data_IF_389041030539
#
_entry.id   IF_389041030539
#
_cell.length_a   1.000
_cell.length_b   1.000
_cell.length_c   1.000
_cell.angle_alpha   90.00
_cell.angle_beta   90.00
_cell.angle_gamma   90.00
#
_symmetry.space_group_name_H-M   'P 1'
#
loop_
_entity.id
_entity.type
_entity.pdbx_description
1 polymer ?
#
# COMPACT_ATOMS: atom_id res chain seq x y z
N UNK A 1 -44.92 53.36 -58.12
CA UNK A 1 -45.63 52.97 -58.53
C UNK A 1 -46.32 51.41 -57.75
N UNK A 2 -46.93 50.97 -56.95
CA UNK A 2 -47.62 49.82 -56.48
C UNK A 2 -46.62 48.49 -56.40
N UNK A 3 -46.19 48.10 -55.15
CA UNK A 3 -45.84 47.37 -54.24
C UNK A 3 -46.75 46.03 -54.47
N UNK A 4 -46.16 44.86 -55.39
CA UNK A 4 -47.02 44.05 -54.78
C UNK A 4 -46.21 42.52 -53.88
N UNK A 5 -47.33 42.22 -53.06
CA UNK A 5 -46.42 41.41 -51.67
C UNK A 5 -46.17 39.95 -52.25
N UNK A 6 -45.20 39.44 -51.88
CA UNK A 6 -44.64 38.16 -51.77
C UNK A 6 -45.70 36.86 -51.07
N UNK A 7 -45.74 35.78 -51.48
CA UNK A 7 -46.51 34.51 -50.94
C UNK A 7 -45.73 34.30 -49.89
N UNK A 8 -46.00 32.99 -48.76
CA UNK A 8 -44.88 32.91 -47.71
C UNK A 8 -44.40 31.51 -48.85
N UNK A 9 -43.11 31.25 -48.59
CA UNK A 9 -42.22 29.77 -49.06
C UNK A 9 -42.73 28.92 -47.40
N UNK A 10 -42.90 28.13 -48.10
CA UNK A 10 -43.42 26.64 -46.94
C UNK A 10 -41.99 26.23 -46.83
N UNK A 11 -41.82 26.37 -45.68
CA UNK A 11 -40.74 25.76 -44.74
C UNK A 11 -40.60 24.13 -44.70
N UNK A 12 -39.96 23.70 -45.41
CA UNK A 12 -40.45 22.46 -44.51
C UNK A 12 -39.23 22.08 -43.52
N UNK A 13 -40.36 20.89 -42.95
CA UNK A 13 -39.29 20.82 -41.39
C UNK A 13 -38.89 19.36 -41.65
N UNK A 14 -37.48 19.18 -41.60
CA UNK A 14 -36.18 18.39 -41.50
C UNK A 14 -36.59 18.20 -40.40
N UNK A 15 -37.78 17.47 -39.67
CA UNK A 15 -36.74 16.65 -38.01
C UNK A 15 -36.03 15.66 -38.78
N UNK A 16 -34.95 15.91 -38.34
CA UNK A 16 -34.16 15.23 -38.50
C UNK A 16 -33.67 14.62 -37.14
N UNK A 17 -33.84 13.14 -36.66
CA UNK A 17 -33.34 12.99 -35.53
C UNK A 17 -32.34 12.82 -34.54
N UNK A 18 -32.16 14.10 -34.02
CA UNK A 18 -31.04 14.43 -33.12
C UNK A 18 -31.15 13.40 -31.97
N UNK A 19 -30.32 12.92 -31.65
CA UNK A 19 -30.27 11.87 -30.37
C UNK A 19 -30.74 12.64 -28.97
N UNK A 20 -31.64 12.19 -28.26
CA UNK A 20 -31.65 12.89 -27.36
C UNK A 20 -30.89 12.86 -26.46
N UNK A 21 -30.29 14.14 -26.41
CA UNK A 21 -29.38 14.85 -25.41
C UNK A 21 -30.06 14.56 -23.97
N UNK A 22 -29.64 13.07 -23.42
CA UNK A 22 -29.86 13.25 -21.61
C UNK A 22 -30.08 14.14 -21.10
N UNK A 23 -31.28 14.65 -20.88
CA UNK A 23 -31.73 15.81 -19.95
C UNK A 23 -30.65 15.61 -18.20
N UNK A 24 -30.11 16.43 -17.83
CA UNK A 24 -29.64 16.73 -16.13
C UNK A 24 -30.43 15.64 -15.74
N UNK A 25 -29.79 14.85 -14.83
CA UNK A 25 -31.01 13.92 -14.19
C UNK A 25 -31.57 14.76 -12.86
N UNK A 26 -32.71 15.49 -12.78
CA UNK A 26 -32.91 16.57 -12.08
C UNK A 26 -33.21 15.46 -10.72
N UNK A 27 -32.43 16.36 -9.40
CA UNK A 27 -32.31 15.44 -7.92
C UNK A 27 -31.41 14.84 -7.23
N UNK A 28 -30.31 14.70 -8.85
CA UNK A 28 -28.74 14.09 -7.90
C UNK A 28 -27.71 14.95 -7.26
N UNK A 29 -27.00 14.96 -6.45
CA UNK A 29 -26.05 15.71 -6.16
C UNK A 29 -24.46 15.21 -7.00
N UNK A 30 -24.03 16.31 -6.97
CA UNK A 30 -22.87 16.35 -7.71
C UNK A 30 -21.73 15.20 -7.48
N UNK A 31 -21.96 14.89 -5.65
CA UNK A 31 -21.04 13.39 -5.37
C UNK A 31 -21.64 12.55 -5.96
N UNK A 32 -22.87 12.13 -6.54
CA UNK A 32 -23.22 10.92 -7.05
C UNK A 32 -22.98 10.32 -8.36
N UNK A 33 -22.04 11.55 -9.10
CA UNK A 33 -21.70 11.93 -10.56
C UNK A 33 -20.40 11.40 -10.64
N UNK A 34 -19.91 10.03 -11.74
CA UNK A 34 -18.47 10.02 -12.04
C UNK A 34 -17.81 10.99 -12.51
N UNK A 35 -16.72 11.44 -11.81
CA UNK A 35 -15.48 12.76 -12.55
C UNK A 35 -15.14 12.59 -13.96
N UNK A 36 -14.97 11.29 -14.46
CA UNK A 36 -14.55 10.95 -16.04
C UNK A 36 -15.53 11.68 -16.84
N UNK A 37 -17.06 10.90 -16.60
CA UNK A 37 -18.30 11.11 -17.59
C UNK A 37 -19.35 12.20 -17.20
N UNK A 38 -19.13 12.51 -16.38
CA UNK A 38 -20.51 13.65 -15.19
C UNK A 38 -21.33 12.56 -15.30
N UNK A 39 -21.64 11.59 -15.27
CA UNK A 39 -22.60 10.93 -15.46
C UNK A 39 -23.08 10.14 -14.42
N UNK A 40 -24.20 9.65 -14.03
CA UNK A 40 -24.74 8.78 -12.67
C UNK A 40 -23.87 7.13 -12.53
N UNK A 41 -22.92 6.71 -12.05
CA UNK A 41 -22.83 5.20 -11.94
C UNK A 41 -23.62 4.10 -11.51
N UNK A 42 -23.82 3.14 -12.92
CA UNK A 42 -24.91 2.12 -12.67
C UNK A 42 -24.17 1.26 -11.82
N UNK A 43 -25.41 0.51 -10.99
CA UNK A 43 -25.09 -0.75 -9.65
C UNK A 43 -24.23 -1.68 -10.42
N UNK A 44 -23.91 -1.64 -11.95
CA UNK A 44 -23.04 -3.19 -12.60
C UNK A 44 -21.91 -2.37 -12.50
N UNK A 45 -21.53 -0.83 -12.94
CA UNK A 45 -20.30 -0.73 -12.52
C UNK A 45 -19.51 -0.38 -11.67
N UNK A 46 -20.73 0.18 -10.32
CA UNK A 46 -19.90 -0.16 -9.12
C UNK A 46 -19.38 -1.38 -8.58
N UNK A 47 -20.46 -2.45 -8.77
CA UNK A 47 -19.66 -3.79 -8.39
C UNK A 47 -18.62 -4.02 -8.94
N UNK A 48 -18.06 -3.84 -10.69
CA UNK A 48 -17.12 -3.86 -11.28
C UNK A 48 -15.93 -3.23 -10.69
N UNK A 49 -16.40 -1.47 -10.07
CA UNK A 49 -15.03 -0.67 -9.48
C UNK A 49 -14.82 -2.04 -8.23
N UNK A 50 -15.48 -2.02 -7.47
CA UNK A 50 -15.71 -2.61 -6.22
C UNK A 50 -14.66 -4.69 -6.53
N UNK A 51 -15.17 -5.39 -7.02
CA UNK A 51 -14.35 -6.64 -7.83
C UNK A 51 -13.41 -6.13 -8.64
N UNK A 52 -13.03 -5.13 -8.63
CA UNK A 52 -11.37 -4.48 -9.55
C UNK A 52 -10.46 -4.38 -8.61
N UNK A 53 -10.99 -3.38 -7.69
CA UNK A 53 -10.19 -3.32 -6.24
C UNK A 53 -9.86 -4.34 -5.94
N UNK A 54 -10.69 -4.95 -5.30
CA UNK A 54 -10.60 -6.47 -4.48
C UNK A 54 -9.87 -7.10 -5.01
N UNK A 55 -9.72 -7.71 -6.68
CA UNK A 55 -9.31 -8.28 -7.24
C UNK A 55 -7.59 -7.96 -7.35
N UNK A 56 -7.69 -6.65 -7.52
CA UNK A 56 -6.07 -5.88 -7.29
C UNK A 56 -5.48 -6.11 -6.75
N UNK A 57 -6.02 -5.89 -5.70
CA UNK A 57 -5.18 -6.05 -3.85
C UNK A 57 -5.33 -7.52 -3.33
N UNK A 58 -6.05 -8.23 -3.97
CA UNK A 58 -5.77 -9.44 -3.22
C UNK A 58 -4.44 -10.33 -4.11
N UNK A 59 -4.42 -10.07 -5.60
CA UNK A 59 -3.64 -10.48 -6.47
C UNK A 59 -2.11 -9.91 -6.25
N UNK A 60 -2.21 -8.33 -6.21
CA UNK A 60 -0.95 -7.73 -5.79
C UNK A 60 -0.34 -7.79 -4.84
N UNK A 61 -1.70 -8.13 -3.50
CA UNK A 61 -0.32 -8.31 -2.49
C UNK A 61 -0.25 -9.80 -2.20
N UNK A 62 -1.06 -10.69 -2.54
CA UNK A 62 -0.46 -12.20 -2.38
C UNK A 62 0.58 -12.59 -3.42
N UNK A 63 0.61 -11.59 -4.95
CA UNK A 63 2.18 -12.31 -5.23
C UNK A 63 3.09 -10.98 -4.95
N UNK A 64 2.98 -10.43 -3.87
CA UNK A 64 4.37 -9.41 -3.00
C UNK A 64 4.39 -10.48 -2.03
N UNK A 65 3.90 -11.29 -1.33
CA UNK A 65 4.23 -12.28 -0.41
C UNK A 65 4.29 -13.66 -0.46
N UNK A 66 3.96 -14.23 -1.49
CA UNK A 66 4.19 -15.67 -2.19
C UNK A 66 5.72 -15.90 -1.82
N UNK A 67 6.73 -14.98 -2.88
CA UNK A 67 7.92 -15.81 -2.89
C UNK A 67 8.88 -14.74 -1.75
N UNK A 68 8.40 -13.89 -1.62
CA UNK A 68 9.20 -12.62 -0.64
C UNK A 68 9.46 -13.08 0.74
N UNK A 69 8.08 -13.78 1.63
CA UNK A 69 7.94 -14.19 3.01
C UNK A 69 8.87 -15.49 3.24
N UNK A 70 8.53 -16.44 2.56
CA UNK A 70 9.36 -17.80 2.91
C UNK A 70 10.42 -18.15 1.77
N UNK A 71 9.77 -18.44 0.43
CA UNK A 71 10.65 -18.73 -0.43
C UNK A 71 11.74 -18.21 -0.53
N UNK A 72 12.03 -17.27 -0.67
CA UNK A 72 13.40 -15.73 -1.37
C UNK A 72 14.48 -16.12 0.03
N UNK A 73 13.68 -15.70 1.40
CA UNK A 73 14.67 -15.74 2.45
C UNK A 73 15.42 -17.36 3.11
N UNK A 74 14.26 -18.39 2.61
CA UNK A 74 14.80 -19.40 2.46
C UNK A 74 16.36 -20.16 1.60
N UNK A 75 16.07 -19.62 0.70
CA UNK A 75 16.92 -19.78 -0.66
C UNK A 75 18.45 -18.63 -0.17
N UNK A 76 17.88 -17.22 -0.01
CA UNK A 76 19.04 -16.66 0.77
C UNK A 76 20.31 -17.07 1.71
N UNK A 77 19.53 -18.46 2.20
CA UNK A 77 20.59 -18.83 3.52
C UNK A 77 21.07 -20.11 2.64
N UNK A 78 21.18 -20.52 1.55
CA UNK A 78 21.52 -21.50 0.69
C UNK A 78 22.74 -20.82 -0.26
N UNK A 79 22.64 -19.69 -0.47
CA UNK A 79 23.22 -19.08 -1.52
C UNK A 79 24.98 -18.63 -0.99
N UNK A 80 25.40 -18.74 0.39
CA UNK A 80 26.85 -18.61 0.83
C UNK A 80 27.49 -17.27 0.32
N UNK A 81 27.05 -16.45 0.22
CA UNK A 81 26.84 -15.08 -0.42
C UNK A 81 26.07 -14.04 1.24
N UNK A 82 27.36 -14.27 1.99
CA UNK A 82 26.99 -13.70 3.54
C UNK A 82 26.09 -14.47 4.03
N UNK A 83 25.24 -13.08 4.79
CA UNK A 83 24.21 -13.52 5.98
C UNK A 83 22.86 -13.19 4.88
N UNK A 84 21.88 -14.61 4.57
CA UNK A 84 20.89 -14.03 4.03
C UNK A 84 20.28 -12.92 4.35
N UNK A 85 20.22 -12.52 5.88
CA UNK A 85 19.74 -11.28 6.73
C UNK A 85 20.31 -9.87 5.99
N UNK A 86 21.49 -9.82 5.20
CA UNK A 86 21.89 -8.97 4.42
C UNK A 86 21.66 -8.62 2.75
N UNK A 87 21.35 -9.64 2.74
CA UNK A 87 21.13 -9.59 1.13
C UNK A 87 19.34 -9.38 1.19
N UNK A 88 18.56 -9.46 2.37
CA UNK A 88 16.94 -8.82 2.62
C UNK A 88 17.17 -8.09 2.91
N UNK A 89 17.87 -7.06 3.36
CA UNK A 89 18.30 -6.03 4.33
C UNK A 89 18.64 -4.55 2.95
N UNK A 90 20.03 -5.00 2.54
CA UNK A 90 20.37 -4.59 1.41
C UNK A 90 18.85 -4.04 -0.17
N UNK A 91 18.36 -5.47 -0.54
CA UNK A 91 17.52 -5.55 -1.26
C UNK A 91 15.82 -4.69 -0.79
N UNK A 92 15.80 -4.80 0.19
CA UNK A 92 14.59 -3.96 0.53
C UNK A 92 14.69 -2.56 0.29
N UNK A 93 15.72 -2.16 1.07
CA UNK A 93 16.00 -0.94 1.34
C UNK A 93 16.51 -0.51 -0.02
N UNK A 94 16.86 -0.49 -1.24
CA UNK A 94 17.81 -0.55 -2.28
C UNK A 94 16.40 0.14 -3.12
N UNK A 95 15.17 -1.47 -2.92
CA UNK A 95 13.95 -1.58 -3.51
C UNK A 95 13.05 -0.54 -3.26
N UNK A 96 12.76 -0.07 -1.84
CA UNK A 96 12.19 0.85 -1.72
C UNK A 96 12.46 2.13 -1.72
N UNK A 97 13.55 2.69 -2.31
CA UNK A 97 14.19 4.28 -3.31
C UNK A 97 13.75 3.94 -4.46
N UNK A 98 13.66 3.34 -5.11
CA UNK A 98 13.37 2.61 -6.62
C UNK A 98 11.80 2.86 -6.60
N UNK A 99 10.92 1.80 -5.43
CA UNK A 99 9.32 1.99 -5.21
C UNK A 99 9.19 3.42 -5.36
N UNK A 100 9.45 4.25 -4.94
CA UNK A 100 9.33 5.75 -4.35
C UNK A 100 9.29 6.97 -5.67
N UNK A 101 10.38 6.64 -6.18
CA UNK A 101 11.13 7.01 -7.20
C UNK A 101 9.88 6.85 -8.63
N UNK A 102 9.54 5.54 -8.87
CA UNK A 102 8.81 4.82 -9.52
C UNK A 102 7.28 5.26 -9.24
N UNK A 103 6.91 5.34 -8.77
CA UNK A 103 5.48 5.75 -7.95
C UNK A 103 5.03 7.35 -8.56
N UNK A 104 6.36 8.15 -8.08
CA UNK A 104 6.18 9.52 -8.47
C UNK A 104 5.83 9.82 -10.11
N UNK A 105 6.71 8.64 -10.75
CA UNK A 105 7.24 8.92 -12.51
C UNK A 105 6.01 8.19 -12.47
N UNK A 106 5.52 6.88 -12.81
CA UNK A 106 4.54 6.35 -13.49
C UNK A 106 3.12 6.72 -12.78
N UNK A 107 2.70 7.77 -11.53
CA UNK A 107 1.47 8.67 -10.92
C UNK A 107 1.75 9.94 -12.09
N UNK A 108 2.60 10.31 -12.64
CA UNK A 108 2.54 11.29 -13.13
C UNK A 108 2.57 10.93 -15.24
N UNK A 109 3.09 10.05 -15.40
CA UNK A 109 3.11 9.59 -16.59
C UNK A 109 1.51 8.90 -17.12
N UNK A 110 1.34 8.24 -16.47
CA UNK A 110 -0.39 7.62 -16.50
C UNK A 110 -1.03 9.35 -16.61
N UNK A 111 -0.53 10.27 -15.85
CA UNK A 111 -1.62 11.24 -16.31
C UNK A 111 -1.14 12.15 -17.24
N UNK A 112 -0.21 12.19 -18.34
CA UNK A 112 0.13 12.71 -19.24
C UNK A 112 -0.40 11.37 -20.42
N UNK A 113 -0.57 10.08 -20.21
CA UNK A 113 -1.20 9.37 -20.93
C UNK A 113 -2.13 9.68 -22.09
N UNK A 114 -2.22 9.44 -23.62
CA UNK A 114 -2.62 9.36 -24.68
C UNK A 114 -3.57 8.42 -25.28
N UNK A 115 -3.68 7.38 -24.08
CA UNK A 115 -3.99 6.09 -25.07
C UNK A 115 -5.58 5.72 -25.30
N UNK A 116 -5.62 5.41 -26.16
CA UNK A 116 -6.90 5.10 -26.89
C UNK A 116 -7.52 4.27 -25.89
N UNK A 117 -6.71 2.98 -25.12
CA UNK A 117 -7.14 2.07 -23.66
C UNK A 117 -7.70 3.06 -22.43
N UNK A 118 -7.36 4.35 -22.40
CA UNK A 118 -7.47 5.47 -21.03
C UNK A 118 -5.98 5.64 -20.64
N UNK A 119 -6.28 6.53 -19.39
CA UNK A 119 -4.86 6.78 -18.90
C UNK A 119 -4.17 6.08 -18.38
N UNK A 120 -5.04 4.89 -17.73
CA UNK A 120 -4.47 4.27 -16.68
C UNK A 120 -4.04 3.08 -16.75
N UNK A 121 -5.17 2.25 -17.77
CA UNK A 121 -5.48 1.12 -18.29
C UNK A 121 -3.69 0.47 -18.76
N UNK A 122 -3.20 0.80 -19.74
CA UNK A 122 -2.27 0.37 -20.15
C UNK A 122 -0.82 0.80 -19.44
N UNK A 123 -0.92 1.08 -18.03
CA UNK A 123 0.15 1.04 -17.44
C UNK A 123 -0.13 -0.20 -16.30
N UNK A 124 -1.82 -0.23 -16.18
CA UNK A 124 -1.90 -1.41 -15.06
C UNK A 124 -1.37 -2.45 -16.11
N UNK A 125 -1.66 -3.03 -17.51
CA UNK A 125 -1.67 -4.17 -18.08
C UNK A 125 0.01 -4.32 -17.75
N UNK A 126 0.98 -3.29 -18.34
CA UNK A 126 2.23 -2.94 -18.69
C UNK A 126 2.99 -3.78 -17.27
N UNK A 127 2.72 -3.20 -16.26
CA UNK A 127 3.43 -3.61 -14.91
C UNK A 127 3.55 -4.39 -14.03
N UNK A 128 2.75 -5.66 -14.48
CA UNK A 128 2.40 -6.71 -13.95
C UNK A 128 3.80 -7.58 -14.65
N UNK A 129 3.74 -8.06 -15.78
CA UNK A 129 5.43 -8.44 -16.90
C UNK A 129 6.06 -7.58 -16.25
N UNK A 130 6.24 -6.37 -16.21
CA UNK A 130 7.70 -5.95 -16.07
C UNK A 130 8.09 -6.49 -14.05
N UNK A 131 6.90 -6.35 -13.33
CA UNK A 131 7.08 -7.01 -11.77
C UNK A 131 7.35 -8.67 -11.94
N UNK A 132 6.63 -9.52 -12.66
CA UNK A 132 6.89 -11.16 -12.82
C UNK A 132 7.97 -10.94 -13.11
N UNK A 133 8.50 -10.58 -14.33
CA UNK A 133 9.88 -10.65 -14.98
C UNK A 133 11.53 -10.00 -13.91
N UNK A 134 11.23 -8.92 -13.11
CA UNK A 134 11.71 -8.58 -12.31
C UNK A 134 11.65 -9.80 -10.96
N UNK A 135 10.54 -10.31 -10.79
CA UNK A 135 10.41 -11.54 -9.19
C UNK A 135 11.06 -12.64 -9.95
N UNK A 136 11.18 -12.91 -11.43
CA UNK A 136 11.90 -14.39 -11.46
C UNK A 136 13.13 -14.08 -11.50
N UNK A 137 13.70 -13.04 -12.48
CA UNK A 137 15.26 -12.63 -12.21
C UNK A 137 15.93 -12.57 -10.93
N UNK A 138 15.05 -12.35 -9.79
CA UNK A 138 15.74 -11.91 -8.04
C UNK A 138 15.67 -13.70 -7.77
N UNK A 139 14.78 -14.57 -8.14
CA UNK A 139 14.47 -15.80 -7.67
C UNK A 139 15.51 -16.80 -8.48
N UNK A 140 16.37 -16.17 -9.42
CA UNK A 140 17.39 -17.13 -10.02
C UNK A 140 18.80 -16.39 -9.78
N UNK A 141 18.57 -15.10 -9.23
CA UNK A 141 19.84 -14.29 -9.67
C UNK A 141 20.84 -14.59 -8.33
N UNK A 142 22.67 -14.77 -8.37
CA UNK A 142 22.85 -15.81 -7.55
C UNK A 142 24.29 -15.08 -6.84
N UNK A 143 24.09 -13.08 -7.47
CA UNK A 143 25.13 -12.53 -6.72
C UNK A 143 23.97 -11.06 -5.40
N UNK A 144 24.87 -10.91 -4.44
CA UNK A 144 23.78 -9.24 -4.03
C UNK A 144 23.66 -8.50 -5.46
N UNK A 145 24.59 -8.01 -6.08
CA UNK A 145 24.22 -7.08 -6.68
C UNK A 145 22.86 -7.52 -8.24
N UNK A 146 22.82 -8.69 -8.28
CA UNK A 146 21.85 -8.94 -9.33
C UNK A 146 20.51 -9.05 -8.91
N UNK A 147 20.27 -9.53 -7.73
CA UNK A 147 19.29 -9.89 -6.87
C UNK A 147 18.88 -8.37 -6.71
N UNK A 148 19.64 -7.59 -5.78
CA UNK A 148 19.20 -5.77 -5.76
C UNK A 148 19.03 -5.58 -7.00
N UNK A 149 19.34 -5.46 -8.16
CA UNK A 149 18.90 -5.03 -9.61
C UNK A 149 17.97 -5.94 -9.88
N UNK A 150 17.55 -6.65 -9.93
CA UNK A 150 16.72 -7.29 -10.30
C UNK A 150 15.07 -7.18 -9.45
N UNK A 151 15.49 -6.96 -8.17
CA UNK A 151 14.09 -6.33 -7.29
C UNK A 151 13.74 -4.96 -7.77
N UNK A 152 14.89 -4.24 -7.72
CA UNK A 152 14.73 -3.15 -8.00
C UNK A 152 13.85 -2.77 -9.47
N UNK A 153 14.04 -3.92 -10.48
CA UNK A 153 13.11 -4.20 -11.53
C UNK A 153 11.61 -4.44 -11.06
N UNK A 154 11.26 -5.42 -10.45
CA UNK A 154 10.37 -6.01 -9.55
C UNK A 154 9.54 -4.43 -9.13
N UNK A 155 10.08 -3.55 -7.96
CA UNK A 155 9.47 -2.24 -7.52
C UNK A 155 9.13 -1.13 -8.60
N UNK A 156 9.77 -1.34 -9.43
CA UNK A 156 9.43 -0.19 -10.79
C UNK A 156 7.96 -1.00 -11.34
N UNK A 157 8.11 -2.09 -11.66
CA UNK A 157 6.82 -2.82 -11.96
C UNK A 157 5.58 -2.75 -11.00
N UNK A 158 5.99 -2.88 -10.17
CA UNK A 158 4.45 -2.87 -8.70
C UNK A 158 4.12 -1.26 -8.85
N UNK A 159 4.86 -0.13 -8.49
CA UNK A 159 4.73 1.01 -8.47
C UNK A 159 3.97 1.76 -10.60
N UNK A 160 4.38 1.12 -11.42
CA UNK A 160 3.87 0.77 -12.72
C UNK A 160 1.89 0.58 -12.51
N UNK A 161 1.85 -0.03 -12.08
CA UNK A 161 0.84 -0.79 -11.63
C UNK A 161 -0.36 -0.14 -10.37
N UNK A 162 0.14 -0.21 -9.47
CA UNK A 162 -0.57 0.87 -7.95
C UNK A 162 -0.47 2.02 -8.20
N UNK A 163 0.56 2.77 -8.42
CA UNK A 163 0.11 4.56 -9.11
C UNK A 163 -1.20 4.57 -9.84
N UNK A 164 -1.07 4.13 -10.67
CA UNK A 164 -2.51 4.07 -11.57
C UNK A 164 -3.79 3.20 -11.48
N UNK A 165 -3.54 2.75 -10.59
CA UNK A 165 -4.92 2.29 -10.27
C UNK A 165 -5.51 2.60 -8.75
N UNK A 166 -4.17 3.36 -8.32
CA UNK A 166 -5.18 3.95 -6.53
C UNK A 166 -5.66 5.66 -7.47
N UNK A 167 -5.41 6.46 -8.70
CA UNK A 167 -5.78 6.99 -9.32
C UNK A 167 -6.87 6.90 -9.79
N UNK A 168 -7.45 5.75 -10.36
CA UNK A 168 -9.15 5.42 -10.80
C UNK A 168 -9.82 5.46 -9.69
N UNK A 169 -9.28 5.47 -8.25
CA UNK A 169 -10.82 5.92 -7.33
C UNK A 169 -10.99 7.36 -7.12
N UNK A 170 -9.93 8.18 -7.26
CA UNK A 170 -9.96 9.71 -7.71
C UNK A 170 -10.91 9.97 -8.79
N UNK A 171 -10.04 9.79 -9.97
CA UNK A 171 -10.66 10.00 -11.36
C UNK A 171 -12.12 9.97 -11.69
N UNK A 172 -12.41 8.62 -11.26
CA UNK A 172 -13.51 7.37 -11.79
C UNK A 172 -14.85 7.32 -10.99
N UNK A 173 -14.31 7.34 -9.68
CA UNK A 173 -15.11 6.89 -8.40
C UNK A 173 -16.04 7.65 -7.94
N UNK A 174 -17.37 7.77 -7.95
CA UNK A 174 -18.53 9.34 -7.35
C UNK A 174 -17.63 8.96 -5.99
N UNK A 175 -17.95 10.51 -5.08
CA UNK A 175 -17.62 10.83 -4.30
C UNK A 175 -18.16 9.97 -2.63
N UNK A 176 -19.39 9.86 -2.99
CA UNK A 176 -20.10 9.20 -2.32
C UNK A 176 -19.76 8.19 -2.34
N UNK A 177 -19.16 7.17 -2.78
CA UNK A 177 -18.77 5.45 -3.01
C UNK A 177 -17.00 5.43 -2.99
N UNK A 178 -16.21 6.72 -2.41
CA UNK A 178 -15.36 6.33 -2.54
C UNK A 178 -15.05 5.62 -1.14
N UNK A 179 -15.56 5.99 0.14
CA UNK A 179 -15.04 5.50 1.07
C UNK A 179 -15.37 3.79 1.39
N UNK A 180 -16.63 3.25 0.50
CA UNK A 180 -16.38 2.06 0.36
C UNK A 180 -15.72 1.07 -0.42
N UNK A 181 -14.91 1.79 -1.63
CA UNK A 181 -14.43 1.49 -2.64
C UNK A 181 -12.89 1.55 -2.08
N UNK A 182 -12.65 2.23 -1.00
CA UNK A 182 -11.30 2.16 -0.18
C UNK A 182 -10.95 1.15 0.93
N UNK A 183 -12.03 0.49 1.03
CA UNK A 183 -12.53 -0.52 2.12
C UNK A 183 -11.87 -2.02 1.24
N UNK A 184 -13.14 -2.00 0.32
CA UNK A 184 -12.64 -3.27 -0.48
C UNK A 184 -11.23 -3.43 -0.72
N UNK A 185 -10.65 -2.22 -1.53
CA UNK A 185 -8.90 -1.82 -1.54
C UNK A 185 -8.35 -2.37 -0.61
N UNK A 186 -8.64 -2.11 0.90
CA UNK A 186 -7.63 -2.14 2.10
C UNK A 186 -8.22 -3.44 2.72
N UNK A 187 -9.50 -4.16 2.33
CA UNK A 187 -9.27 -5.68 2.44
C UNK A 187 -9.11 -6.53 1.91
N UNK A 188 -8.93 -5.87 0.47
CA UNK A 188 -8.12 -6.95 -0.42
C UNK A 188 -6.67 -7.09 0.00
N UNK A 189 -6.06 -5.79 0.25
CA UNK A 189 -4.43 -5.68 0.98
C UNK A 189 -4.46 -7.07 1.93
N UNK A 190 -4.92 -6.77 2.98
CA UNK A 190 -4.82 -7.83 4.30
C UNK A 190 -5.06 -9.37 4.13
N UNK A 191 -6.06 -9.54 3.15
CA UNK A 191 -6.72 -10.89 2.78
C UNK A 191 -5.47 -11.22 1.63
N UNK A 192 -5.00 -10.60 0.66
CA UNK A 192 -4.09 -10.76 -0.33
C UNK A 192 -2.28 -11.05 0.38
N UNK A 193 -2.05 -10.31 1.02
CA UNK A 193 -0.77 -10.48 2.09
C UNK A 193 -1.13 -12.04 2.97
N UNK A 194 -2.04 -12.46 3.74
CA UNK A 194 -2.22 -13.42 3.85
C UNK A 194 -2.13 -14.42 2.88
N UNK A 195 -2.68 -14.76 2.24
CA UNK A 195 -2.90 -15.85 1.37
C UNK A 195 -1.56 -15.97 0.81
N UNK A 196 -0.70 -14.96 0.39
CA UNK A 196 0.31 -14.94 -0.14
C UNK A 196 1.20 -15.74 0.60
N UNK A 197 1.19 -15.28 2.26
CA UNK A 197 2.18 -16.09 2.78
C UNK A 197 2.21 -17.32 3.29
N UNK A 198 0.66 -17.75 3.07
CA UNK A 198 0.21 -19.17 3.65
C UNK A 198 0.61 -19.87 2.12
N UNK A 199 0.43 -19.37 1.06
CA UNK A 199 0.70 -20.27 -0.18
C UNK A 199 2.38 -19.88 -0.33
N UNK A 200 3.12 -19.48 -0.06
CA UNK A 200 4.49 -18.84 -0.31
C UNK A 200 5.12 -20.42 1.34
N UNK A 201 4.75 -20.44 2.30
CA UNK A 201 5.05 -20.84 3.31
C UNK A 201 4.98 -22.69 2.36
N UNK A 202 3.93 -23.10 2.20
CA UNK A 202 3.26 -24.30 1.29
C UNK A 202 4.62 -24.75 0.29
N UNK A 203 5.53 -23.77 -0.01
CA UNK A 203 6.20 -24.29 -1.13
C UNK A 203 8.05 -24.05 -0.47
N UNK A 204 8.48 -24.34 0.92
CA UNK A 204 9.09 -23.91 1.72
C UNK A 204 10.61 -25.78 0.84
N UNK A 205 9.49 -26.55 0.49
CA UNK A 205 10.33 -27.74 0.06
C UNK A 205 10.28 -27.97 -1.39
N UNK A 206 9.56 -26.62 -2.21
CA UNK A 206 10.00 -26.55 -3.52
C UNK A 206 9.84 -24.90 -4.03
N UNK A 207 10.96 -24.50 -3.80
CA UNK A 207 10.78 -23.15 -3.63
C UNK A 207 11.12 -22.76 -5.04
N UNK A 208 11.64 -23.32 -6.35
CA UNK A 208 11.36 -23.22 -7.78
C UNK A 208 9.89 -23.07 -8.40
N UNK A 209 9.07 -23.73 -7.96
CA UNK A 209 7.41 -24.02 -7.87
C UNK A 209 6.49 -22.81 -7.29
N UNK A 210 6.83 -22.24 -5.96
CA UNK A 210 6.66 -21.08 -5.68
C UNK A 210 7.02 -19.37 -6.45
N UNK A 211 8.27 -19.69 -6.91
CA UNK A 211 8.40 -18.62 -7.81
C UNK A 211 8.06 -18.65 -8.80
N UNK A 212 7.49 -19.60 -9.95
CA UNK A 212 6.66 -19.62 -10.57
C UNK A 212 5.16 -19.31 -10.96
N UNK A 213 5.07 -19.83 -9.60
CA UNK A 213 3.62 -19.50 -9.60
C UNK A 213 3.57 -18.02 -9.43
N UNK A 214 4.32 -17.43 -8.30
CA UNK A 214 4.12 -15.44 -7.75
C UNK A 214 4.65 -14.85 -9.10
N UNK A 215 5.36 -15.32 -10.45
CA UNK A 215 5.86 -14.69 -11.31
C UNK A 215 4.64 -14.91 -12.34
N UNK A 216 3.80 -16.30 -12.27
CA UNK A 216 2.41 -15.97 -13.19
C UNK A 216 1.19 -14.79 -12.34
N UNK A 217 1.24 -14.95 -11.33
CA UNK A 217 0.40 -14.06 -10.39
C UNK A 217 0.38 -12.25 -10.73
N UNK A 218 2.17 -12.46 -10.33
CA UNK A 218 2.28 -10.38 -10.97
C UNK A 218 1.98 -10.39 -12.63
N UNK A 219 2.04 -11.25 -13.80
CA UNK A 219 1.90 -10.69 -15.17
C UNK A 219 0.12 -10.97 -15.43
N UNK A 220 -0.64 -11.78 -14.07
CA UNK A 220 -1.94 -11.90 -14.90
C UNK A 220 -2.41 -10.72 -13.67
N UNK A 221 -2.07 -10.44 -12.78
CA UNK A 221 -2.42 -9.39 -12.11
C UNK A 221 -3.05 -7.88 -13.03
N UNK A 222 -2.06 -7.53 -13.17
CA UNK A 222 -3.00 -6.18 -14.13
C UNK A 222 -4.00 -6.39 -14.88
N UNK A 223 -3.32 -7.45 -16.11
CA UNK A 223 -4.90 -8.03 -17.10
C UNK A 223 -6.11 -8.29 -16.27
N UNK A 224 -5.83 -8.83 -15.63
CA UNK A 224 -7.22 -9.87 -14.31
C UNK A 224 -8.14 -8.35 -14.07
N UNK A 225 -7.27 -7.49 -13.45
CA UNK A 225 -7.41 -6.00 -12.90
C UNK A 225 -8.57 -5.52 -13.92
N UNK A 226 -8.23 -5.20 -14.99
CA UNK A 226 -8.40 -4.18 -16.48
C UNK A 226 -9.59 -4.70 -16.85
N UNK A 227 -9.60 -6.42 -17.18
CA UNK A 227 -10.81 -6.94 -17.51
C UNK A 227 -12.16 -6.94 -16.36
N UNK A 228 -11.71 -6.77 -14.83
CA UNK A 228 -12.95 -6.62 -14.04
C UNK A 228 -13.88 -5.08 -13.89
N UNK A 229 -12.59 -4.06 -14.30
CA UNK A 229 -12.89 -2.59 -14.20
C UNK A 229 -13.38 -1.93 -15.37
N UNK A 230 -14.68 -1.21 -15.27
CA UNK A 230 -15.53 -0.85 -16.16
C UNK A 230 -14.39 -0.16 -16.99
N UNK A 231 -14.37 -0.25 -18.61
CA UNK A 231 -13.85 0.46 -19.35
C UNK A 231 -13.44 1.84 -19.62
N UNK A 232 -12.14 2.26 -19.46
CA UNK A 232 -12.19 3.46 -19.35
C UNK A 232 -12.10 4.19 -20.52
N UNK A 233 -12.47 5.51 -20.62
CA UNK A 233 -12.45 6.05 -22.02
C UNK A 233 -11.28 6.67 -22.82
N UNK A 234 -11.37 6.67 -23.78
CA UNK A 234 -10.44 6.95 -24.21
C UNK A 234 -9.43 8.37 -24.34
N UNK A 235 -8.25 8.31 -23.89
CA UNK A 235 -7.69 9.86 -23.63
C UNK A 235 -6.73 10.73 -24.88
N UNK A 236 -7.37 10.02 -26.12
CA UNK A 236 -6.25 10.34 -26.66
C UNK A 236 -6.27 11.88 -27.47
N UNK A 237 -7.76 12.75 -27.38
CA UNK A 237 -7.86 14.00 -27.25
C UNK A 237 -7.69 14.66 -26.09
N UNK A 238 -7.63 14.01 -24.88
CA UNK A 238 -7.24 15.25 -23.65
C UNK A 238 -6.41 15.49 -23.78
N UNK A 239 -6.06 16.80 -23.18
CA UNK A 239 -4.70 18.02 -22.88
C UNK A 239 -4.57 16.96 -21.64
N UNK A 240 -3.18 17.10 -22.01
CA UNK A 240 -1.92 16.34 -21.02
C UNK A 240 -1.32 17.49 -20.23
N UNK A 241 -2.00 16.92 -18.76
CA UNK A 241 -0.96 18.03 -17.65
C UNK A 241 0.54 17.87 -17.94
N UNK A 242 1.68 18.63 -18.01
CA UNK A 242 2.77 18.54 -18.49
C UNK A 242 2.86 18.18 -16.98
N UNK A 243 4.47 17.51 -17.23
CA UNK A 243 5.08 16.51 -16.14
C UNK A 243 6.23 17.74 -15.69
N UNK A 244 6.41 18.18 -14.32
CA UNK A 244 6.66 19.40 -13.71
C UNK A 244 7.11 18.76 -12.47
N UNK A 245 8.63 18.27 -12.74
CA UNK A 245 9.26 17.52 -11.50
C UNK A 245 9.93 18.65 -10.57
N UNK A 246 9.78 19.78 -10.72
CA UNK A 246 9.79 21.35 -9.59
C UNK A 246 8.42 21.10 -8.91
N UNK A 247 7.62 21.05 -9.57
CA UNK A 247 6.25 21.09 -8.96
C UNK A 247 6.44 19.72 -7.24
N UNK A 248 6.67 18.87 -8.08
CA UNK A 248 6.75 17.66 -7.16
C UNK A 248 7.89 17.94 -6.31
N UNK A 249 8.64 18.08 -6.67
CA UNK A 249 9.73 18.37 -5.51
C UNK A 249 9.55 19.82 -4.30
N UNK A 250 8.90 20.66 -4.39
CA UNK A 250 8.08 21.72 -3.82
C UNK A 250 7.38 21.11 -3.21
N UNK A 251 6.85 20.14 -2.97
CA UNK A 251 5.34 19.41 -2.58
C UNK A 251 5.95 18.45 -1.43
N UNK A 252 7.78 18.73 -1.26
CA UNK A 252 8.06 17.75 -0.33
C UNK A 252 9.11 19.15 0.53
N UNK A 253 8.42 20.52 0.40
CA UNK A 253 9.25 21.30 1.40
C UNK A 253 8.34 21.05 2.61
N UNK A 254 9.31 20.42 3.69
CA UNK A 254 8.93 20.84 5.30
C UNK A 254 8.71 22.00 5.70
N UNK A 255 7.41 22.45 6.38
CA UNK A 255 6.59 23.54 7.06
C UNK A 255 7.56 24.02 8.27
N UNK A 256 8.03 25.31 8.03
CA UNK A 256 8.63 25.43 9.10
C UNK A 256 8.50 26.51 10.30
N UNK A 257 6.89 27.17 10.24
CA UNK A 257 6.50 28.43 11.13
C UNK A 257 5.27 26.95 12.09
N UNK A 258 5.49 27.55 13.23
CA UNK A 258 3.94 26.71 13.80
C UNK A 258 4.15 24.99 13.93
N UNK A 259 4.98 24.07 13.30
CA UNK A 259 5.36 23.42 13.15
C UNK A 259 5.54 21.88 14.03
N UNK A 260 5.94 22.32 15.55
CA UNK A 260 6.05 21.44 16.61
C UNK A 260 5.73 19.92 16.42
N UNK A 261 4.23 20.64 16.32
CA UNK A 261 3.72 19.15 16.73
C UNK A 261 3.34 18.33 15.70
N UNK A 262 3.54 19.05 14.18
CA UNK A 262 3.79 17.77 13.25
C UNK A 262 5.06 17.26 13.63
N UNK A 263 6.28 17.74 13.96
CA UNK A 263 7.56 17.04 13.89
C UNK A 263 7.27 15.74 14.83
N UNK A 264 6.50 16.11 15.55
CA UNK A 264 6.52 15.45 16.57
C UNK A 264 5.65 13.87 16.24
N UNK A 265 4.21 14.27 15.62
CA UNK A 265 3.60 12.82 15.15
C UNK A 265 4.45 12.69 13.76
N UNK A 266 5.45 13.38 13.58
CA UNK A 266 6.17 12.59 12.25
C UNK A 266 7.30 11.84 12.67
N UNK A 267 8.29 12.27 13.79
CA UNK A 267 9.05 11.44 14.84
C UNK A 267 8.11 10.30 15.54
N UNK A 268 7.16 10.53 15.97
CA UNK A 268 6.78 9.74 16.78
C UNK A 268 6.04 8.17 15.74
N UNK A 269 5.57 8.74 14.48
CA UNK A 269 4.69 7.83 13.37
C UNK A 269 6.40 6.99 12.80
N UNK A 270 7.06 7.25 12.56
CA UNK A 270 8.47 7.42 12.30
C UNK A 270 9.09 5.97 13.02
N UNK A 271 9.57 6.29 14.64
CA UNK A 271 9.50 5.26 15.59
C UNK A 271 9.14 4.43 15.73
N UNK A 272 7.83 4.05 15.56
CA UNK A 272 6.56 3.28 15.52
C UNK A 272 6.83 2.13 14.05
N UNK A 273 6.46 2.70 13.14
CA UNK A 273 6.68 2.12 11.78
C UNK A 273 8.13 1.38 11.41
N UNK A 274 9.11 1.84 12.15
CA UNK A 274 10.53 1.42 12.38
C UNK A 274 10.97 0.52 13.61
N UNK A 275 10.17 0.23 14.67
CA UNK A 275 9.82 -0.74 15.19
C UNK A 275 9.19 -2.16 14.84
N UNK A 276 8.13 -1.68 14.49
CA UNK A 276 7.15 -2.64 13.60
C UNK A 276 7.97 -3.31 12.33
N UNK A 277 8.31 -2.40 11.77
CA UNK A 277 9.38 -3.38 10.84
C UNK A 277 10.83 -4.47 10.74
N UNK A 278 11.05 -4.23 12.23
CA UNK A 278 12.09 -4.18 12.35
C UNK A 278 12.16 -6.34 12.73
N UNK A 279 10.79 -6.49 13.27
CA UNK A 279 10.21 -8.09 13.23
C UNK A 279 9.67 -8.44 11.90
N UNK A 280 8.53 -7.57 11.31
CA UNK A 280 7.84 -8.09 10.62
C UNK A 280 8.33 -8.94 8.91
N UNK A 281 9.42 -7.95 8.90
CA UNK A 281 10.47 -8.41 7.50
C UNK A 281 10.92 -9.53 8.12
N UNK A 282 11.59 -9.65 8.97
CA UNK A 282 12.73 -11.15 9.40
C UNK A 282 12.25 -12.14 10.45
N UNK A 283 10.63 -12.76 10.11
CA UNK A 283 9.73 -13.34 11.14
C UNK A 283 10.12 -15.00 10.43
N UNK A 284 10.54 -15.01 9.29
CA UNK A 284 11.01 -16.73 9.22
C UNK A 284 12.74 -16.71 10.20
N UNK A 285 13.52 -15.86 9.94
CA UNK A 285 14.53 -15.63 10.23
C UNK A 285 14.48 -15.90 11.88
N UNK A 286 13.59 -15.15 12.63
CA UNK A 286 13.12 -15.05 14.10
C UNK A 286 12.96 -16.61 14.45
N UNK A 287 12.05 -17.38 13.37
CA UNK A 287 11.84 -18.62 14.18
C UNK A 287 12.70 -19.90 14.05
N UNK A 288 13.69 -19.63 13.08
CA UNK A 288 14.33 -20.54 12.74
C UNK A 288 15.47 -20.12 13.43
N UNK A 289 16.34 -19.09 13.39
CA UNK A 289 17.91 -19.01 14.00
C UNK A 289 17.47 -17.91 15.61
N UNK A 290 16.55 -17.72 15.97
CA UNK A 290 16.15 -17.41 17.52
C UNK A 290 15.19 -18.39 18.02
N UNK A 291 14.39 -18.88 17.42
CA UNK A 291 13.35 -19.88 18.73
C UNK A 291 14.34 -20.88 18.36
N UNK A 292 15.15 -21.69 17.01
CA UNK A 292 15.80 -22.80 17.12
C UNK A 292 14.64 -23.98 16.29
N UNK A 293 13.55 -22.96 15.55
CA UNK A 293 12.98 -24.10 14.59
C UNK A 293 13.73 -24.89 13.27
N UNK A 294 13.13 -25.54 12.74
CA UNK A 294 13.76 -25.84 11.55
C UNK A 294 12.71 -25.02 10.19
N UNK A 295 13.33 -25.53 8.66
CA UNK A 295 12.80 -24.64 7.97
C UNK A 295 11.40 -24.58 7.75
N UNK A 296 11.08 -26.09 7.84
CA UNK A 296 9.51 -26.27 7.48
C UNK A 296 8.72 -26.10 8.72
N UNK A 297 9.08 -26.27 10.23
CA UNK A 297 8.65 -25.91 11.40
C UNK A 297 7.76 -24.06 10.99
N UNK A 298 9.36 -23.67 10.78
CA UNK A 298 9.24 -22.09 10.81
C UNK A 298 8.12 -21.34 10.15
N UNK A 299 8.17 -22.26 8.54
CA UNK A 299 7.11 -21.51 7.67
C UNK A 299 5.70 -21.77 7.67
N UNK A 300 5.50 -23.02 8.70
CA UNK A 300 4.34 -23.60 9.37
C UNK A 300 3.89 -22.33 10.40
N UNK A 301 4.85 -22.03 10.64
CA UNK A 301 4.66 -21.07 12.05
C UNK A 301 4.36 -19.56 10.98
N UNK A 302 4.94 -19.28 10.41
CA UNK A 302 4.61 -18.01 9.59
C UNK A 302 3.40 -18.34 9.19
N UNK A 303 2.88 -19.24 8.41
CA UNK A 303 1.80 -19.56 8.26
C UNK A 303 0.62 -19.43 8.90
N UNK A 304 0.72 -20.06 10.53
CA UNK A 304 0.04 -20.04 10.92
C UNK A 304 -0.18 -18.51 11.62
N UNK A 305 0.67 -17.75 11.27
CA UNK A 305 0.68 -16.68 12.15
C UNK A 305 -0.09 -15.36 11.23
N UNK A 306 -0.11 -16.24 9.32
CA UNK A 306 -0.58 -14.69 8.56
C UNK A 306 -2.32 -15.24 8.73
N UNK A 307 -2.62 -16.68 9.27
CA UNK A 307 -4.25 -16.79 9.51
C UNK A 307 -4.96 -15.34 10.65
N UNK A 308 -4.06 -15.64 11.35
CA UNK A 308 -3.84 -14.75 13.03
C UNK A 308 -3.96 -12.68 12.22
N UNK A 309 -3.14 -12.87 11.61
CA UNK A 309 -2.79 -11.48 10.92
C UNK A 309 -3.80 -11.19 9.41
N UNK A 310 -4.35 -12.06 9.30
CA UNK A 310 -5.67 -11.90 8.00
C UNK A 310 -6.93 -11.31 9.01
N UNK A 311 -7.32 -12.01 10.34
CA UNK A 311 -8.37 -12.00 10.74
C UNK A 311 -8.34 -10.69 11.77
N UNK A 312 -7.51 -10.63 12.64
CA UNK A 312 -7.39 -9.30 13.45
C UNK A 312 -7.51 -8.23 12.67
N UNK A 313 -6.61 -7.71 11.80
CA UNK A 313 -6.75 -6.43 11.13
C UNK A 313 -8.29 -6.05 10.64
N UNK A 314 -8.64 -7.11 10.29
CA UNK A 314 -10.16 -6.69 9.81
C UNK A 314 -10.81 -6.22 10.63
N UNK A 315 -11.05 -6.70 11.86
CA UNK A 315 -12.28 -7.07 12.48
C UNK A 315 -12.02 -5.28 13.33
N UNK A 316 -10.77 -4.94 13.79
CA UNK A 316 -10.26 -4.34 14.66
C UNK A 316 -10.65 -2.96 14.62
N UNK A 317 -9.95 -2.56 13.11
CA UNK A 317 -10.85 -0.93 12.68
C UNK A 317 -12.35 -1.07 13.25
N UNK A 318 -12.83 -1.73 12.20
CA UNK A 318 -14.44 -2.26 13.02
C UNK A 318 -14.91 -1.54 14.30
N UNK A 319 -14.60 -1.77 15.08
CA UNK A 319 -14.51 -1.69 16.94
C UNK A 319 -13.62 -0.63 17.40
N UNK A 320 -12.68 -0.41 16.85
CA UNK A 320 -11.53 0.76 17.54
C UNK A 320 -12.26 2.23 16.75
N UNK A 321 -12.38 1.88 15.85
CA UNK A 321 -13.16 3.43 15.11
C UNK A 321 -14.06 4.04 16.34
N UNK A 322 -15.39 3.64 16.33
CA UNK A 322 -16.15 4.16 16.88
C UNK A 322 -16.20 4.44 18.23
N UNK A 323 -15.08 3.33 18.93
CA UNK A 323 -14.67 3.86 20.41
C UNK A 323 -13.61 4.92 20.44
N UNK A 324 -13.02 5.26 19.68
CA UNK A 324 -12.12 6.53 19.26
C UNK A 324 -12.67 7.76 19.24
N UNK A 325 -13.88 7.90 18.86
CA UNK A 325 -14.47 8.88 18.25
C UNK A 325 -15.36 8.99 19.06
N UNK A 326 -15.59 8.30 20.30
CA UNK A 326 -16.90 8.15 21.08
C UNK A 326 -15.55 9.15 22.34
N UNK A 327 -14.18 8.13 22.44
CA UNK A 327 -13.76 8.78 23.75
C UNK A 327 -13.20 10.21 23.34
N UNK A 328 -13.23 10.54 22.09
CA UNK A 328 -12.91 11.95 21.99
C UNK A 328 -11.05 12.70 22.26
N UNK A 329 -10.42 11.35 22.43
CA UNK A 329 -9.10 11.92 22.96
C UNK A 329 -8.26 11.06 21.61
N UNK A 330 -7.22 11.59 21.39
CA UNK A 330 -6.08 11.05 19.62
C UNK A 330 -5.26 10.04 20.58
N UNK A 331 -4.31 10.77 21.92
CA UNK A 331 -3.32 10.49 22.13
C UNK A 331 -3.24 9.41 22.79
N UNK A 332 -4.46 9.03 23.81
CA UNK A 332 -4.52 8.02 24.54
C UNK A 332 -4.41 6.84 23.82
N UNK A 333 -5.24 6.55 22.79
CA UNK A 333 -5.35 5.68 22.25
C UNK A 333 -4.25 5.03 20.96
N UNK A 334 -3.55 6.15 20.90
CA UNK A 334 -2.49 6.69 20.05
C UNK A 334 -1.27 4.91 21.17
N UNK A 335 -1.29 5.20 22.42
CA UNK A 335 -0.07 5.65 23.24
C UNK A 335 -0.46 3.79 23.56
N UNK A 336 -1.84 3.90 24.36
CA UNK A 336 -2.54 2.23 24.65
C UNK A 336 -1.59 1.29 23.27
N UNK A 337 -2.56 1.00 22.17
CA UNK A 337 -2.29 0.78 20.74
C UNK A 337 -0.50 0.61 20.46
N UNK A 338 0.91 1.19 20.94
CA UNK A 338 1.77 1.45 21.02
C UNK A 338 2.46 0.38 21.69
N UNK A 339 1.69 0.69 23.45
CA UNK A 339 1.87 -0.40 24.50
C UNK A 339 1.59 -1.97 24.05
N UNK A 340 0.72 -2.08 23.26
CA UNK A 340 0.07 -3.02 23.10
C UNK A 340 0.74 -4.17 21.87
N UNK A 341 1.86 -3.13 20.83
CA UNK A 341 2.56 -3.62 20.26
C UNK A 341 3.97 -3.43 20.31
N UNK A 342 4.54 -3.14 21.43
CA UNK A 342 5.69 -3.16 22.52
C UNK A 342 5.69 -4.50 23.12
N UNK A 343 4.66 -4.62 24.30
CA UNK A 343 4.20 -6.37 24.67
C UNK A 343 4.39 -7.35 23.54
N UNK A 344 3.56 -7.37 22.31
CA UNK A 344 3.56 -7.85 21.12
C UNK A 344 5.05 -8.59 21.28
N UNK A 345 6.09 -7.52 21.07
CA UNK A 345 7.14 -7.71 20.79
C UNK A 345 8.34 -8.26 21.93
N UNK A 346 7.68 -8.04 23.19
CA UNK A 346 8.46 -8.84 24.04
C UNK A 346 8.38 -9.74 24.61
N UNK A 347 7.07 -10.35 24.44
CA UNK A 347 6.43 -12.22 24.34
C UNK A 347 7.61 -13.11 23.33
N UNK A 348 7.88 -12.86 22.11
CA UNK A 348 8.79 -14.16 21.88
C UNK A 348 10.12 -13.76 22.39
N UNK A 349 10.64 -12.35 22.52
CA UNK A 349 11.57 -12.07 23.22
C UNK A 349 12.13 -12.58 24.68
N UNK A 350 11.02 -13.32 25.58
CA UNK A 350 11.28 -13.76 26.61
C UNK A 350 10.74 -15.10 25.98
N UNK A 351 9.55 -15.74 25.70
CA UNK A 351 9.27 -17.09 25.99
C UNK A 351 10.02 -17.75 25.39
N UNK A 352 10.81 -17.35 23.86
CA UNK A 352 11.29 -18.34 22.81
C UNK A 352 10.48 -19.61 22.34
N UNK A 353 9.54 -19.18 21.75
CA UNK A 353 8.57 -20.76 21.83
C UNK A 353 7.68 -20.48 20.10
N UNK A 354 7.58 -21.33 19.64
CA UNK A 354 6.26 -21.24 18.58
C UNK A 354 4.83 -20.14 18.83
N UNK A 355 4.30 -20.88 20.09
CA UNK A 355 3.53 -20.07 20.83
C UNK A 355 3.44 -18.21 21.15
N UNK A 356 4.40 -18.37 21.35
CA UNK A 356 4.85 -17.28 21.25
C UNK A 356 4.80 -16.08 20.34
N UNK A 357 5.19 -16.63 19.26
CA UNK A 357 4.77 -16.11 18.05
C UNK A 357 3.42 -15.66 17.60
N UNK A 358 2.49 -16.66 17.77
CA UNK A 358 1.13 -16.68 17.53
C UNK A 358 0.67 -15.41 18.66
N UNK A 359 1.04 -15.21 19.60
CA UNK A 359 0.76 -13.93 20.81
C UNK A 359 1.29 -13.06 20.19
N UNK A 360 2.19 -12.68 19.77
CA UNK A 360 3.01 -11.68 18.67
C UNK A 360 2.07 -11.19 17.88
N UNK A 361 1.98 -12.35 17.24
CA UNK A 361 0.96 -12.26 15.70
C UNK A 361 -0.35 -11.33 16.43
N UNK A 362 -0.86 -11.51 16.96
CA UNK A 362 -2.12 -11.27 17.36
C UNK A 362 -1.89 -9.91 18.41
N UNK A 363 -1.20 -9.91 19.41
CA UNK A 363 -0.68 -8.19 20.15
C UNK A 363 -0.32 -7.33 18.59
N UNK A 364 0.43 -7.91 18.00
CA UNK A 364 1.17 -6.64 17.36
C UNK A 364 -0.66 -6.05 16.03
N UNK A 365 -0.69 -7.29 14.95
CA UNK A 365 -2.01 -6.74 14.38
C UNK A 365 -3.25 -6.04 15.47
N UNK A 366 -3.51 -6.44 16.45
CA UNK A 366 -4.11 -5.92 17.64
C UNK A 366 -3.94 -4.09 17.54
N UNK A 367 -2.57 -3.64 18.22
CA UNK A 367 -1.84 -2.60 18.14
C UNK A 367 -2.13 -1.55 17.06
N UNK A 368 -1.64 -2.00 16.09
CA UNK A 368 -1.07 -1.98 14.61
C UNK A 368 -2.78 -1.37 14.17
N UNK A 369 -3.67 -2.15 13.92
CA UNK A 369 -5.09 -2.02 13.49
C UNK A 369 -5.73 -0.73 14.08
N UNK A 370 -5.67 -0.75 15.22
CA UNK A 370 -6.03 0.82 16.83
C UNK A 370 -5.20 1.92 16.31
N UNK A 371 -4.00 1.89 15.96
CA UNK A 371 -3.09 2.65 15.72
C UNK A 371 -3.56 3.26 14.61
N UNK A 372 -3.54 2.53 13.02
CA UNK A 372 -3.65 2.80 11.94
C UNK A 372 -5.16 4.06 11.91
N UNK A 373 -5.77 3.16 12.10
CA UNK A 373 -7.50 4.47 12.65
C UNK A 373 -7.16 5.49 12.82
N UNK A 374 -6.42 5.65 14.63
CA UNK A 374 -6.16 7.15 15.29
C UNK A 374 -5.26 7.50 14.63
N UNK A 375 -4.35 7.17 14.13
CA UNK A 375 -3.26 8.04 13.45
C UNK A 375 -3.58 9.28 12.20
N UNK A 376 -4.52 8.26 11.34
CA UNK A 376 -4.89 9.00 10.33
C UNK A 376 -5.67 10.45 10.83
N UNK A 377 -6.41 10.39 12.18
CA UNK A 377 -7.06 11.26 12.62
C UNK A 377 -6.24 12.29 13.14
N UNK A 378 -5.05 11.86 14.24
CA UNK A 378 -3.98 13.15 15.03
C UNK A 378 -3.22 13.73 13.57
N UNK A 379 -2.99 12.65 11.90
CA UNK A 379 -2.23 13.37 11.40
C UNK A 379 -2.91 14.62 10.81
N UNK A 380 -4.54 14.49 10.72
CA UNK A 380 -4.96 15.38 10.33
C UNK A 380 -5.44 16.76 11.41
N UNK A 381 -5.34 16.31 12.36
CA UNK A 381 -5.49 17.47 13.43
C UNK A 381 -3.91 18.11 13.77
N UNK A 382 -2.93 17.70 13.27
CA UNK A 382 -1.55 18.33 13.44
C UNK A 382 -1.44 19.20 12.63
N UNK A 383 -2.10 19.10 11.47
CA UNK A 383 -1.82 19.76 10.35
C UNK A 383 -1.32 21.16 10.60
N UNK A 384 -0.24 22.27 9.83
CA UNK A 384 0.14 23.39 10.72
C UNK A 384 -0.98 24.34 9.86
N UNK A 385 -1.15 24.45 8.72
CA UNK A 385 -2.57 24.68 7.71
C UNK A 385 -3.20 23.85 6.80
N UNK A 386 -4.62 24.37 7.31
CA UNK A 386 -5.43 23.32 6.39
C UNK A 386 -5.24 23.51 4.79
N UNK A 387 -5.03 24.49 4.35
CA UNK A 387 -5.02 25.23 2.82
C UNK A 387 -3.78 24.12 2.01
N UNK A 388 -2.82 23.57 3.07
CA UNK A 388 -1.61 22.67 2.50
C UNK A 388 -1.66 20.96 2.75
N UNK A 389 -3.03 20.64 3.17
CA UNK A 389 -3.07 19.98 3.60
C UNK A 389 -2.33 18.46 3.05
N UNK A 390 -2.54 18.23 2.04
CA UNK A 390 -1.90 17.34 1.14
C UNK A 390 -0.66 17.01 0.62
N UNK A 391 0.60 18.30 1.04
CA UNK A 391 1.10 18.25 1.10
C UNK A 391 2.30 17.89 2.28
N UNK A 392 1.02 18.47 3.37
CA UNK A 392 2.05 18.00 4.83
C UNK A 392 1.76 16.59 4.97
N UNK A 393 0.41 16.33 4.28
CA UNK A 393 -0.16 14.18 4.85
C UNK A 393 1.22 13.67 3.95
N UNK A 394 1.56 14.23 2.80
CA UNK A 394 2.61 13.38 1.97
C UNK A 394 3.66 12.92 2.73
N UNK A 395 4.57 14.60 3.32
CA UNK A 395 5.11 14.42 4.01
C UNK A 395 5.49 13.64 5.61
N UNK A 396 4.45 13.23 6.40
CA UNK A 396 3.67 12.75 6.92
C UNK A 396 3.99 11.04 7.04
N UNK A 397 3.42 10.83 5.28
CA UNK A 397 3.96 9.40 4.86
C UNK A 397 5.26 8.88 4.65
N UNK A 398 5.97 9.95 4.75
CA UNK A 398 7.47 9.97 4.58
C UNK A 398 7.85 8.87 5.76
N UNK A 399 7.46 9.30 6.99
CA UNK A 399 7.83 8.35 7.73
C UNK A 399 7.67 6.84 7.69
N UNK A 400 6.37 6.64 7.34
CA UNK A 400 5.91 5.25 6.76
C UNK A 400 7.07 4.53 6.06
N UNK A 401 7.67 5.43 5.19
CA UNK A 401 8.76 4.75 3.57
C UNK A 401 9.78 4.92 4.65
N UNK A 402 10.42 5.48 5.38
CA UNK A 402 11.87 5.82 6.04
C UNK A 402 11.94 4.83 7.01
N UNK A 403 10.70 4.99 7.76
CA UNK A 403 10.79 3.99 9.01
C UNK A 403 11.09 1.89 8.31
N UNK A 404 10.34 2.00 7.17
CA UNK A 404 10.35 0.60 5.92
C UNK A 404 11.82 0.07 5.67
N UNK A 405 12.32 1.58 4.93
CA UNK A 405 13.71 1.65 4.66
C UNK A 405 14.68 1.47 5.76
N UNK A 406 14.90 2.05 6.89
CA UNK A 406 15.71 2.28 7.88
C UNK A 406 16.01 0.69 8.83
N UNK A 407 14.60 -0.04 9.12
CA UNK A 407 14.28 -1.03 9.74
C UNK A 407 15.30 -2.33 9.48
N UNK A 408 14.67 -2.76 7.98
CA UNK A 408 16.04 -3.77 7.34
C UNK A 408 17.47 -3.54 7.70
N UNK A 409 17.80 -2.08 7.43
CA UNK A 409 19.18 -1.88 7.67
C UNK A 409 19.91 -2.33 8.98
N UNK A 410 19.44 -1.73 9.89
CA UNK A 410 19.43 -1.54 11.30
C UNK A 410 19.56 -3.07 11.82
N UNK A 411 18.62 -4.01 11.56
CA UNK A 411 18.06 -5.74 12.27
C UNK A 411 19.06 -6.31 11.45
N UNK A 412 19.83 -6.07 10.16
CA UNK A 412 21.07 -6.76 9.32
C UNK A 412 22.51 -6.41 10.25
N UNK A 413 22.43 -5.50 10.60
CA UNK A 413 23.96 -4.59 11.16
C UNK A 413 23.86 -5.26 12.60
N UNK A 414 22.53 -5.10 13.19
CA UNK A 414 22.90 -5.94 14.76
C UNK A 414 22.73 -7.33 14.52
N UNK A 415 22.41 -8.38 13.71
CA UNK A 415 22.57 -9.51 13.81
C UNK A 415 23.95 -9.83 13.21
N UNK A 416 24.40 -8.99 12.19
CA UNK A 416 25.99 -9.42 11.52
C UNK A 416 26.82 -9.00 12.97
N UNK A 417 26.50 -8.02 14.09
CA UNK A 417 27.35 -7.63 14.46
C UNK A 417 27.30 -8.11 16.19
N UNK A 418 26.29 -8.79 16.09
CA UNK A 418 25.98 -9.40 17.57
C UNK A 418 26.21 -11.39 17.40
N UNK A 419 25.99 -11.66 16.28
CA UNK A 419 25.42 -13.13 15.82
C UNK A 419 24.44 -13.76 15.97
N UNK A 420 22.94 -12.61 15.88
CA UNK A 420 21.70 -13.34 16.87
C UNK A 420 20.74 -11.64 16.62
N UNK A 421 19.78 -12.46 16.85
CA UNK A 421 18.46 -11.21 16.87
C UNK A 421 18.05 -10.79 18.00
N UNK A 422 18.90 -11.34 19.42
CA UNK A 422 18.37 -10.91 20.95
C UNK A 422 17.97 -9.76 20.67
N UNK A 423 19.24 -8.92 20.66
CA UNK A 423 19.27 -7.22 20.57
C UNK A 423 18.22 -6.05 19.40
N UNK A 424 17.59 -7.08 18.47
CA UNK A 424 16.47 -6.89 17.78
C UNK A 424 15.52 -6.60 18.65
N UNK A 425 14.78 -7.44 19.76
CA UNK A 425 13.87 -7.04 20.15
C UNK A 425 13.96 -5.72 21.48
N UNK A 426 14.98 -5.05 21.94
CA UNK A 426 15.03 -4.58 22.95
C UNK A 426 14.92 -3.12 22.03
N UNK A 427 15.62 -3.17 21.19
CA UNK A 427 15.70 -2.26 20.26
C UNK A 427 14.39 -1.72 19.47
N UNK A 428 13.37 -2.80 19.03
CA UNK A 428 12.23 -2.33 18.08
C UNK A 428 11.17 -1.68 19.45
N UNK A 429 11.19 -2.59 20.70
CA UNK A 429 10.64 -2.09 22.03
C UNK A 429 10.82 -0.57 22.41
N UNK A 430 12.39 -0.42 22.17
CA UNK A 430 12.63 1.09 22.81
C UNK A 430 11.96 2.33 21.75
N UNK A 431 11.86 1.91 20.30
CA UNK A 431 11.54 2.85 19.11
C UNK A 431 10.14 2.77 19.18
N UNK A 432 9.38 1.62 19.17
CA UNK A 432 7.89 2.00 19.63
C UNK A 432 7.60 2.83 21.05
N UNK A 433 8.30 2.24 21.81
CA UNK A 433 8.14 3.36 23.29
C UNK A 433 8.17 4.60 23.15
N UNK A 434 9.79 5.14 22.20
CA UNK A 434 10.07 6.34 22.31
C UNK A 434 8.32 7.24 21.23
N UNK A 435 7.98 6.37 19.94
CA UNK A 435 7.28 6.48 19.36
C UNK A 435 5.89 7.06 19.97
N UNK A 436 5.73 6.27 21.10
CA UNK A 436 4.58 6.32 21.96
C UNK A 436 4.45 7.36 22.88
N UNK A 437 5.92 7.75 23.29
CA UNK A 437 5.85 8.95 24.23
C UNK A 437 6.19 10.54 23.52
N UNK A 438 6.61 10.21 22.75
CA UNK A 438 6.90 11.80 21.58
C UNK A 438 5.67 12.26 21.22
N UNK A 439 4.54 11.35 21.17
CA UNK A 439 3.32 11.85 20.57
C UNK A 439 2.41 12.09 21.41
N UNK A 440 2.71 12.15 23.03
CA UNK A 440 2.22 12.55 24.70
C UNK A 440 2.58 14.37 24.65
N UNK A 441 3.37 14.35 23.44
CA UNK A 441 4.14 16.15 24.33
C UNK A 441 2.90 16.93 23.14
N UNK A 442 2.59 16.32 21.96
CA UNK A 442 1.75 16.98 20.97
C UNK A 442 0.84 17.93 22.05
N UNK A 443 0.78 19.18 21.57
CA UNK A 443 -0.27 20.33 22.88
C UNK A 443 -1.60 20.44 22.03
N UNK A 444 -1.72 20.41 20.58
CA UNK A 444 -2.82 20.84 20.13
C UNK A 444 -3.67 19.57 20.01
N UNK A 445 -3.31 18.38 20.04
CA UNK A 445 -4.42 17.39 20.31
C UNK A 445 -4.59 17.02 21.62
N UNK A 446 -5.89 16.63 21.91
CA UNK A 446 -6.04 15.94 23.18
C UNK A 446 -6.43 14.14 23.32
#
# INVERSE_FOLDING_TARGET
MRIREGEPVAERDHHGDRPEEDAPAEGRTAEELTPDTGKPVSKLNLGRFGAGFIFFCIVFMMSGTIGSTVPLPARFNTLGIGQGETILGTMNSIGIIFALISNVIFGSLSDASHSRFGKRTPWIIIGGPIAGIGFYLTSISPTLPTIVASWSLLQIGLNCMIAPCVAILSDRVPQKYRGSMSAFYGAGQIVGQSMGTIIGSAFIDAPKTGFMIDTICWCLCGIGTVLLLPRELSAATADAERFDIRQIAMQFRPPTKGARDFYLALVGRLMLIFGYNMIVGYQLYVCMKYIGQDAKAAASTVSTMAVITMVVPLVVPLVSGPISDRIGKRKLPVFVSSTIIAIGIAVPWVLKSQFSMFVYAALMDLGYGIYMVVDQALNVDVLPKPNEAGKALGILNLANTLGQVIAPIVVSSIVVATGGYFLVFPIAIAAVTIGAVVILFIKKVK
#
